data_IF_383914354779
#
_entry.id   IF_383914354779
#
_cell.length_a   1.000
_cell.length_b   1.000
_cell.length_c   1.000
_cell.angle_alpha   90.00
_cell.angle_beta   90.00
_cell.angle_gamma   90.00
#
_symmetry.space_group_name_H-M   'P 1'
#
loop_
_entity.id
_entity.type
_entity.pdbx_description
1 polymer ?
#
# COMPACT_ATOMS: atom_id res chain seq x y z
N UNK A 1 -24.87 34.34 -2.26
CA UNK A 1 -23.17 34.14 -3.10
C UNK A 1 -23.21 33.09 -2.53
N UNK A 2 -23.25 31.73 -3.53
CA UNK A 2 -22.07 30.45 -2.89
C UNK A 2 -20.73 30.11 -2.88
N UNK A 3 -20.95 29.97 -1.63
CA UNK A 3 -19.31 29.57 -1.48
C UNK A 3 -19.24 27.98 -2.28
N UNK A 4 -17.85 27.99 -2.50
CA UNK A 4 -17.29 26.88 -2.65
C UNK A 4 -17.44 26.13 -1.71
N UNK A 5 -18.48 24.50 -2.18
CA UNK A 5 -18.00 23.55 -1.24
C UNK A 5 -16.45 22.72 -1.66
N UNK A 6 -15.63 22.50 -0.45
CA UNK A 6 -14.35 22.05 -0.09
C UNK A 6 -14.87 20.34 -1.04
N UNK A 7 -13.84 20.04 -2.10
CA UNK A 7 -14.13 18.29 -2.51
C UNK A 7 -14.17 17.51 -1.23
N UNK A 8 -15.65 16.87 -1.01
CA UNK A 8 -15.26 15.57 -0.08
C UNK A 8 -14.46 15.00 0.08
N UNK A 9 -12.98 14.53 0.82
CA UNK A 9 -11.90 14.04 0.68
C UNK A 9 -12.21 12.67 1.43
N UNK A 10 -12.15 11.89 0.18
CA UNK A 10 -12.46 10.54 0.02
C UNK A 10 -11.56 9.84 1.22
N UNK A 11 -11.25 9.80 2.87
CA UNK A 11 -10.65 8.78 3.49
C UNK A 11 -10.26 7.43 3.11
N UNK A 12 -9.31 6.83 2.85
CA UNK A 12 -9.24 5.67 2.51
C UNK A 12 -9.54 4.74 3.66
N UNK A 13 -10.71 4.70 3.28
CA UNK A 13 -12.10 3.77 4.58
C UNK A 13 -10.95 2.45 5.05
N UNK A 14 -11.31 2.30 6.09
CA UNK A 14 -10.80 0.86 6.77
C UNK A 14 -11.92 -0.35 6.35
N UNK A 15 -10.66 -1.21 5.56
CA UNK A 15 -12.01 -2.16 5.49
C UNK A 15 -11.95 -3.44 6.29
N UNK A 16 -12.57 -3.08 7.55
CA UNK A 16 -12.86 -4.22 8.41
C UNK A 16 -12.57 -5.84 7.76
N UNK A 17 -11.60 -5.96 9.22
CA UNK A 17 -11.12 -7.35 9.61
C UNK A 17 -9.97 -6.84 10.58
N UNK A 18 -9.69 -6.36 11.62
CA UNK A 18 -8.45 -5.92 12.28
C UNK A 18 -7.65 -7.17 12.15
N UNK A 19 -7.91 -8.02 12.70
CA UNK A 19 -7.13 -9.42 13.32
C UNK A 19 -6.74 -10.00 11.56
N UNK A 20 -7.37 -9.79 10.35
CA UNK A 20 -7.39 -10.83 9.72
C UNK A 20 -6.10 -10.31 8.46
N UNK A 21 -6.00 -8.07 9.01
CA UNK A 21 -5.18 -7.39 8.25
C UNK A 21 -4.05 -7.95 8.72
N UNK A 22 -3.97 -7.36 10.26
CA UNK A 22 -3.18 -7.53 11.11
C UNK A 22 -1.59 -8.72 10.76
N UNK A 23 -2.46 -9.98 10.84
CA UNK A 23 -1.59 -11.17 10.24
C UNK A 23 -1.29 -11.22 8.59
N UNK A 24 -1.95 -10.53 7.77
CA UNK A 24 -1.47 -10.51 6.53
C UNK A 24 -0.40 -9.14 6.30
N UNK A 25 -0.06 -8.48 6.82
CA UNK A 25 0.64 -7.41 7.35
C UNK A 25 2.14 -8.12 7.69
N UNK A 26 2.03 -8.85 8.50
CA UNK A 26 3.47 -9.75 9.37
C UNK A 26 3.38 -10.40 8.24
N UNK A 27 2.60 -11.20 7.25
CA UNK A 27 3.09 -12.49 6.18
C UNK A 27 3.63 -11.69 5.49
N UNK A 28 3.54 -10.34 4.51
CA UNK A 28 3.71 -9.77 3.74
C UNK A 28 5.03 -9.04 4.24
N UNK A 29 5.30 -8.66 5.55
CA UNK A 29 6.39 -8.38 6.07
C UNK A 29 7.61 -9.43 6.05
N UNK A 30 7.51 -11.33 6.28
CA UNK A 30 8.08 -11.64 6.30
C UNK A 30 8.64 -12.37 4.87
N UNK A 31 7.92 -11.94 4.08
CA UNK A 31 7.75 -12.01 2.94
C UNK A 31 9.03 -11.15 2.20
N UNK A 32 9.12 -9.52 2.16
CA UNK A 32 9.50 -8.96 1.66
C UNK A 32 11.17 -9.09 2.30
N UNK A 33 11.12 -8.79 4.20
CA UNK A 33 12.36 -9.63 4.25
C UNK A 33 13.08 -10.59 4.30
N UNK A 34 12.85 -12.14 3.28
CA UNK A 34 13.23 -13.15 2.56
C UNK A 34 13.43 -12.66 1.22
N UNK A 35 13.28 -11.38 0.50
CA UNK A 35 13.57 -11.23 -0.72
C UNK A 35 14.71 -10.48 -0.53
N UNK A 36 15.35 -9.49 0.87
CA UNK A 36 16.51 -9.11 1.35
C UNK A 36 15.58 -7.39 0.94
N UNK A 37 14.42 -6.90 1.58
CA UNK A 37 14.27 -5.82 1.22
C UNK A 37 14.42 -5.46 2.61
N UNK A 38 14.96 -4.09 3.17
CA UNK A 38 15.07 -3.64 4.38
C UNK A 38 14.17 -2.86 4.93
N UNK A 39 13.00 -3.25 5.81
CA UNK A 39 11.75 -2.85 6.01
C UNK A 39 12.02 -1.77 7.24
N UNK A 40 11.24 -0.43 6.99
CA UNK A 40 11.31 0.74 7.55
C UNK A 40 10.27 1.18 8.99
N UNK A 41 8.92 0.89 8.18
CA UNK A 41 8.15 1.07 9.11
C UNK A 41 6.61 0.55 8.44
N UNK A 42 5.93 0.24 9.02
CA UNK A 42 4.23 -0.59 9.26
C UNK A 42 3.11 0.30 9.91
N UNK A 43 2.26 0.32 9.30
CA UNK A 43 0.90 0.87 9.41
C UNK A 43 1.62 2.54 9.98
N UNK A 44 1.67 3.11 8.94
CA UNK A 44 3.04 4.49 8.95
C UNK A 44 1.43 5.52 8.85
N UNK A 45 1.52 6.20 9.42
CA UNK A 45 0.13 7.31 9.77
C UNK A 45 0.64 8.53 8.73
N UNK A 46 0.01 8.51 7.59
CA UNK A 46 0.31 9.76 7.08
C UNK A 46 -0.91 10.85 6.71
N UNK A 47 -0.79 11.78 7.21
CA UNK A 47 -2.10 12.81 7.94
C UNK A 47 -3.23 12.14 8.71
N UNK A 48 -4.12 11.97 7.35
CA UNK A 48 -5.62 11.09 7.71
C UNK A 48 -5.24 10.05 7.28
N UNK A 49 -4.43 9.45 6.45
CA UNK A 49 -3.97 8.06 5.36
C UNK A 49 -3.00 7.43 6.47
N UNK A 50 -2.81 5.93 6.14
CA UNK A 50 -2.14 4.82 6.41
C UNK A 50 -1.75 4.07 5.21
N UNK A 51 -0.67 3.57 5.39
CA UNK A 51 0.73 3.15 5.01
C UNK A 51 0.93 1.56 5.55
N UNK A 52 0.34 0.62 4.80
CA UNK A 52 0.94 -0.70 5.73
C UNK A 52 2.05 -0.96 6.04
N UNK A 53 2.93 -0.52 4.49
CA UNK A 53 4.73 -0.97 4.83
C UNK A 53 5.55 -0.15 4.23
N UNK A 54 6.33 0.29 4.91
CA UNK A 54 7.06 1.03 3.76
C UNK A 54 8.48 -0.07 4.22
N UNK A 55 9.46 -0.03 3.20
CA UNK A 55 10.94 -0.70 3.10
C UNK A 55 11.17 -0.48 1.67
N UNK A 56 12.58 -0.35 1.66
CA UNK A 56 13.86 -0.22 0.53
C UNK A 56 13.88 -1.42 0.25
N UNK A 57 14.04 -1.36 -1.19
CA UNK A 57 14.69 -2.26 -2.37
C UNK A 57 16.15 -2.27 -2.52
N UNK A 58 16.99 -2.66 -2.20
CA UNK A 58 18.27 -2.65 -2.04
C UNK A 58 18.41 -3.41 -4.14
N UNK A 59 17.65 -3.98 -4.35
CA UNK A 59 17.99 -4.52 -5.56
C UNK A 59 17.60 -2.92 -6.97
N UNK A 60 16.60 -2.46 -6.62
CA UNK A 60 16.20 -1.49 -7.47
C UNK A 60 16.44 0.12 -6.96
N UNK A 61 16.80 0.19 -5.62
CA UNK A 61 17.92 1.30 -4.87
C UNK A 61 16.32 2.24 -4.91
N UNK A 62 15.52 1.22 -4.55
CA UNK A 62 13.91 2.10 -4.36
C UNK A 62 13.27 2.19 -3.19
N UNK A 63 12.47 3.27 -2.82
CA UNK A 63 11.69 2.79 -1.60
C UNK A 63 10.18 2.16 -2.19
N UNK A 64 9.84 1.26 -1.39
CA UNK A 64 8.51 0.96 -1.64
C UNK A 64 6.88 1.59 -0.88
N UNK A 65 6.47 2.01 -1.15
CA UNK A 65 5.28 1.69 0.13
C UNK A 65 4.31 0.59 -0.64
N UNK A 66 4.25 -0.18 0.07
CA UNK A 66 3.43 -1.12 -0.44
C UNK A 66 2.32 -1.41 0.50
N UNK A 67 0.60 -1.65 0.10
CA UNK A 67 -0.57 -1.46 0.16
C UNK A 67 -0.60 -3.42 0.35
N UNK A 68 -1.22 -3.85 1.48
CA UNK A 68 -1.48 -5.30 1.61
C UNK A 68 -3.21 -5.67 1.63
N UNK A 69 -3.30 -6.40 1.08
CA UNK A 69 -4.53 -7.18 0.80
C UNK A 69 -4.39 -8.52 1.23
N UNK A 70 -5.26 -8.79 2.57
CA UNK A 70 -5.32 -10.05 2.56
C UNK A 70 -7.05 -10.66 2.46
N UNK A 71 -6.63 -11.77 1.65
CA UNK A 71 -7.82 -12.77 1.31
C UNK A 71 -8.08 -14.25 2.11
N UNK A 72 -9.26 -14.65 2.36
CA UNK A 72 -9.62 -16.21 2.90
C UNK A 72 -9.10 -17.42 2.22
N UNK A 73 -9.27 -16.73 0.42
CA UNK A 73 -8.72 -17.74 -0.38
C UNK A 73 -8.03 -17.38 -1.44
N UNK A 74 -7.66 -17.54 -2.31
CA UNK A 74 -7.07 -17.00 -3.73
C UNK A 74 -7.87 -17.31 -5.03
N UNK A 75 -8.16 -16.95 -5.80
CA UNK A 75 -9.39 -16.85 -6.81
C UNK A 75 -8.41 -16.10 -7.92
N UNK A 76 -7.76 -16.47 -8.76
CA UNK A 76 -7.37 -16.29 -10.14
C UNK A 76 -8.11 -15.46 -11.12
N UNK A 77 -9.55 -16.00 -11.27
CA UNK A 77 -10.85 -15.30 -11.85
C UNK A 77 -11.32 -13.89 -11.44
N UNK A 78 -10.63 -13.58 -10.18
CA UNK A 78 -10.21 -12.02 -9.37
C UNK A 78 -8.81 -11.83 -8.94
N UNK A 79 -8.50 -11.23 -10.03
CA UNK A 79 -7.14 -10.56 -9.47
C UNK A 79 -7.52 -9.31 -8.46
N UNK A 80 -6.49 -8.92 -7.86
CA UNK A 80 -6.85 -7.99 -6.69
C UNK A 80 -6.31 -6.60 -6.97
N UNK A 81 -5.73 -6.24 -8.29
CA UNK A 81 -5.73 -5.65 -9.32
C UNK A 81 -7.16 -4.85 -9.29
N UNK A 82 -8.32 -5.59 -9.43
CA UNK A 82 -9.24 -5.25 -9.80
C UNK A 82 -10.55 -4.84 -8.59
N UNK A 83 -9.59 -4.37 -7.61
CA UNK A 83 -10.11 -4.19 -6.29
C UNK A 83 -9.25 -2.93 -5.98
N UNK A 84 -8.34 -2.08 -6.84
CA UNK A 84 -7.41 -1.31 -6.64
C UNK A 84 -8.84 0.16 -7.04
N UNK A 85 -9.43 0.75 -6.75
CA UNK A 85 -10.29 1.63 -7.45
C UNK A 85 -9.38 3.02 -7.20
N UNK A 86 -9.98 3.70 -7.99
CA UNK A 86 -8.86 5.24 -8.84
C UNK A 86 -8.96 5.87 -6.81
N UNK A 87 -9.92 6.51 -6.41
CA UNK A 87 -10.01 6.64 -4.79
C UNK A 87 -8.69 5.82 -3.95
N UNK A 88 -8.43 4.52 -4.18
CA UNK A 88 -7.66 3.95 -3.21
C UNK A 88 -6.17 4.22 -3.55
N UNK A 89 -6.22 4.39 -5.20
CA UNK A 89 -4.94 5.05 -5.62
C UNK A 89 -4.33 6.30 -5.38
N UNK A 90 -5.28 7.16 -5.35
CA UNK A 90 -5.06 8.95 -5.50
C UNK A 90 -4.75 8.57 -3.60
N UNK A 91 -5.90 8.06 -2.87
CA UNK A 91 -4.97 8.23 -1.57
C UNK A 91 -3.58 7.48 -1.36
N UNK A 92 -3.34 6.32 -1.85
CA UNK A 92 -2.02 6.13 -1.57
C UNK A 92 -0.70 7.14 -2.43
N UNK A 93 -1.09 7.12 -3.22
CA UNK A 93 0.13 8.68 -3.89
C UNK A 93 -0.08 9.47 -2.88
N UNK A 94 -1.07 10.20 -2.56
CA UNK A 94 -1.48 11.23 -1.64
C UNK A 94 -0.37 10.68 -0.74
N UNK A 95 -0.66 9.72 0.24
CA UNK A 95 0.08 9.52 1.26
C UNK A 95 1.84 9.45 0.77
N UNK A 96 2.26 8.50 0.07
CA UNK A 96 3.39 8.37 -0.81
C UNK A 96 4.11 9.73 -0.37
N UNK A 97 3.26 10.60 -1.30
CA UNK A 97 4.05 11.84 -1.19
C UNK A 97 4.56 12.43 -0.28
N UNK A 98 3.49 12.53 0.39
CA UNK A 98 3.56 13.55 1.65
C UNK A 98 4.35 12.89 2.69
N UNK A 99 4.79 11.70 3.00
CA UNK A 99 5.97 11.02 3.29
C UNK A 99 6.75 11.48 3.22
N UNK A 100 7.58 11.03 1.58
CA UNK A 100 8.20 11.53 1.16
C UNK A 100 8.88 12.98 1.25
N UNK A 101 7.72 13.76 1.40
CA UNK A 101 8.16 15.31 1.61
C UNK A 101 8.48 15.99 3.06
N UNK A 102 7.76 14.98 4.18
CA UNK A 102 7.93 15.10 5.54
C UNK A 102 9.56 14.15 6.04
N UNK A 103 10.10 13.33 5.10
CA UNK A 103 10.89 12.76 5.63
C UNK A 103 12.45 13.36 4.84
N UNK A 104 12.32 14.17 3.94
CA UNK A 104 12.94 15.33 2.92
C UNK A 104 13.65 13.72 1.94
N UNK A 105 13.21 12.84 1.68
CA UNK A 105 13.19 11.68 1.01
C UNK A 105 13.96 12.17 -0.58
N UNK A 106 14.66 11.74 -0.98
CA UNK A 106 15.41 11.94 -2.18
C UNK A 106 15.63 10.92 -3.33
N UNK A 107 15.41 10.15 -2.84
CA UNK A 107 15.78 8.75 -3.50
C UNK A 107 14.55 8.00 -4.47
N UNK A 108 14.42 7.17 -5.74
CA UNK A 108 13.81 6.73 -6.21
C UNK A 108 12.38 5.70 -5.12
N UNK A 109 10.80 6.18 -5.27
CA UNK A 109 9.98 5.54 -4.65
C UNK A 109 8.79 4.86 -5.84
N UNK A 110 8.32 3.70 -5.19
CA UNK A 110 7.46 3.09 -5.92
C UNK A 110 6.35 2.87 -5.26
N UNK A 111 4.91 2.59 -5.86
CA UNK A 111 4.11 1.58 -4.91
C UNK A 111 3.76 0.71 -5.16
N UNK A 112 3.59 -0.75 -4.59
CA UNK A 112 3.81 -2.01 -4.56
C UNK A 112 2.00 -2.42 -4.12
N UNK A 113 2.17 -3.44 -4.64
CA UNK A 113 0.68 -4.38 -3.67
C UNK A 113 0.47 -5.64 -3.57
N UNK A 114 0.75 -6.01 -2.04
CA UNK A 114 1.03 -7.78 -1.89
C UNK A 114 -0.29 -8.18 -1.44
N UNK A 115 -0.52 -9.11 -1.92
CA UNK A 115 -1.78 -9.94 -1.91
C UNK A 115 -1.52 -11.24 -1.09
N UNK A 116 -2.10 -10.95 -0.06
CA UNK A 116 -1.95 -12.47 0.77
C UNK A 116 -3.17 -13.47 0.72
N UNK A 117 -2.88 -14.31 0.75
CA UNK A 117 -3.86 -15.86 1.06
C UNK A 117 -3.11 -17.06 1.36
N UNK A 118 -3.69 -17.75 2.33
CA UNK A 118 -3.67 -19.02 3.37
C UNK A 118 -2.10 -18.65 3.33
N UNK A 119 -1.60 -17.48 4.55
CA UNK A 119 -0.61 -17.29 4.72
C UNK A 119 0.45 -17.14 4.23
N UNK A 120 0.29 -16.93 3.32
CA UNK A 120 1.22 -16.34 2.29
C UNK A 120 1.19 -15.45 1.15
N UNK A 121 2.06 -14.71 0.60
CA UNK A 121 2.00 -13.82 -0.15
C UNK A 121 1.97 -14.20 -1.48
N UNK A 122 0.51 -14.05 -2.27
CA UNK A 122 0.24 -15.05 -3.55
C UNK A 122 0.69 -14.38 -4.71
N UNK A 123 0.61 -13.04 -4.99
CA UNK A 123 1.01 -11.65 -5.91
C UNK A 123 1.68 -10.62 -4.93
N UNK A 124 3.03 -9.71 -5.77
CA UNK A 124 3.74 -8.96 -5.44
C UNK A 124 3.34 -8.03 -6.38
N UNK A 125 3.26 -7.57 -7.03
CA UNK A 125 2.79 -6.22 -8.07
C UNK A 125 3.61 -5.12 -7.95
N UNK A 126 4.48 -5.00 -8.68
CA UNK A 126 5.21 -3.82 -8.52
C UNK A 126 4.77 -2.73 -8.98
N UNK A 127 4.53 -1.47 -8.77
CA UNK A 127 4.66 -0.17 -10.01
C UNK A 127 3.33 -0.29 -9.85
N UNK A 128 2.09 -0.30 -9.16
CA UNK A 128 0.88 -0.28 -9.23
C UNK A 128 0.26 1.11 -9.81
N UNK A 129 0.80 2.31 -9.19
CA UNK A 129 0.80 3.45 -9.82
C UNK A 129 0.36 3.77 -11.17
N UNK A 130 1.13 3.23 -12.05
CA UNK A 130 0.53 3.04 -13.25
C UNK A 130 -0.75 2.56 -13.77
N UNK A 131 -1.38 1.66 -12.96
CA UNK A 131 -2.47 0.84 -13.43
C UNK A 131 -3.93 1.43 -13.15
N UNK A 132 -3.70 2.82 -12.27
CA UNK A 132 -4.75 3.65 -11.60
C UNK A 132 -5.06 5.04 -12.77
N UNK A 133 -4.65 4.62 -13.76
CA UNK A 133 -5.12 5.68 -14.46
C UNK A 133 -6.37 5.19 -15.63
#
# INVERSE_FOLDING_TARGET
MMEPRAPKMTQCSPHSTARVGAYGEEVALRYLRSLGYAVRAMNERVAHDEIDIIAFDPAEKSLIFAEVKTRASFDQDFPPQLNLTPAKCACLRRSARAWVADHAYEGSYRIDLLCVAAGRVVEHIKEIAEICE
#
